data_IF_742528257820
#
_entry.id   IF_742528257820
#
_cell.length_a   1.000
_cell.length_b   1.000
_cell.length_c   1.000
_cell.angle_alpha   90.00
_cell.angle_beta   90.00
_cell.angle_gamma   90.00
#
_symmetry.space_group_name_H-M   'P 1'
#
loop_
_entity.id
_entity.type
_entity.pdbx_description
1 polymer ?
#
# COMPACT_ATOMS: atom_id res chain seq x y z
N UNK A 1 -2.97 25.33 11.00
CA UNK A 1 -1.89 25.25 10.09
C UNK A 1 -1.00 24.17 10.93
N UNK A 2 -0.47 24.49 11.92
CA UNK A 2 0.29 23.22 12.74
C UNK A 2 -0.32 22.10 12.48
N UNK A 3 -1.51 21.60 13.45
CA UNK A 3 -2.00 20.45 13.02
C UNK A 3 -2.47 19.77 11.73
N UNK A 4 -2.66 20.72 10.85
CA UNK A 4 -2.87 19.92 9.79
C UNK A 4 -1.48 18.95 9.15
N UNK A 5 -0.38 19.67 9.40
CA UNK A 5 0.45 19.43 8.88
C UNK A 5 1.18 18.14 9.79
N UNK A 6 0.91 18.56 10.96
CA UNK A 6 0.70 17.11 11.88
C UNK A 6 0.23 16.17 11.52
N UNK A 7 -1.32 15.95 11.41
CA UNK A 7 -1.80 14.96 10.73
C UNK A 7 -1.67 14.20 9.08
N UNK A 8 -1.22 15.33 8.28
CA UNK A 8 -0.62 14.48 7.32
C UNK A 8 0.80 13.85 6.88
N UNK A 9 1.55 14.75 8.02
CA UNK A 9 2.78 13.54 8.73
C UNK A 9 2.38 12.48 9.21
N UNK A 10 1.41 12.21 10.19
CA UNK A 10 0.61 11.36 10.81
C UNK A 10 0.16 10.43 10.09
N UNK A 11 -0.60 10.63 8.83
CA UNK A 11 -1.17 9.81 8.04
C UNK A 11 -0.25 9.12 7.04
N UNK A 12 0.79 10.05 6.48
CA UNK A 12 1.64 9.35 5.83
C UNK A 12 2.80 8.49 6.68
N UNK A 13 2.99 8.56 7.74
CA UNK A 13 3.42 7.27 8.42
C UNK A 13 2.41 6.15 8.40
N UNK A 14 1.34 6.72 8.81
CA UNK A 14 0.28 5.59 8.66
C UNK A 14 -0.09 4.45 7.45
N UNK A 15 0.32 5.06 6.70
CA UNK A 15 0.09 4.63 4.59
C UNK A 15 1.24 3.55 4.70
N UNK A 16 2.43 4.26 5.32
CA UNK A 16 4.35 3.57 4.75
C UNK A 16 3.89 2.40 5.41
N UNK A 17 3.29 2.20 6.98
CA UNK A 17 3.08 1.19 8.10
C UNK A 17 1.94 0.00 7.15
N UNK A 18 0.78 0.58 6.66
CA UNK A 18 0.04 -0.37 5.89
C UNK A 18 0.38 -1.09 4.70
N UNK A 19 1.24 -0.16 3.99
CA UNK A 19 2.01 -0.98 2.99
C UNK A 19 3.35 -2.02 2.76
N UNK A 20 3.87 -1.35 4.30
CA UNK A 20 5.03 -2.04 4.23
C UNK A 20 3.97 -3.76 4.69
N UNK A 21 3.22 -3.55 5.66
CA UNK A 21 2.17 -4.80 6.06
C UNK A 21 2.07 -5.44 4.73
N UNK A 22 1.05 -4.80 3.57
CA UNK A 22 0.71 -5.99 2.17
C UNK A 22 2.22 -6.09 1.70
N UNK A 23 3.05 -5.52 2.14
CA UNK A 23 4.83 -6.03 1.33
C UNK A 23 5.09 -7.60 2.01
N UNK A 24 4.75 -7.35 3.35
CA UNK A 24 5.25 -8.72 4.05
C UNK A 24 4.30 -9.58 3.38
N UNK A 25 2.85 -9.69 3.80
CA UNK A 25 2.39 -10.56 3.03
C UNK A 25 2.58 -11.40 1.60
N UNK A 26 2.15 -10.46 0.58
CA UNK A 26 3.15 -10.47 -0.64
C UNK A 26 4.57 -11.10 -0.78
N UNK A 27 5.31 -10.85 0.02
CA UNK A 27 6.69 -12.01 0.13
C UNK A 27 6.58 -12.98 0.52
N UNK A 28 5.27 -12.88 1.30
CA UNK A 28 5.00 -14.61 1.95
C UNK A 28 4.34 -15.34 1.24
N UNK A 29 3.35 -14.93 0.33
CA UNK A 29 2.59 -15.47 -0.60
C UNK A 29 3.75 -16.44 -2.07
N UNK A 30 4.91 -15.08 -2.12
CA UNK A 30 5.45 -15.48 -3.68
C UNK A 30 6.79 -16.42 -3.12
N UNK A 31 6.90 -16.89 -1.73
CA UNK A 31 7.75 -17.90 -1.19
C UNK A 31 6.85 -18.96 -1.47
N UNK A 32 5.65 -19.04 -0.90
CA UNK A 32 5.20 -20.47 -1.27
C UNK A 32 4.58 -21.01 -2.45
N UNK A 33 4.84 -19.82 -3.40
CA UNK A 33 4.80 -20.60 -4.47
C UNK A 33 6.04 -20.68 -5.32
N UNK A 34 6.65 -20.17 -4.80
CA UNK A 34 8.69 -20.75 -5.69
C UNK A 34 8.29 -22.21 -4.66
N UNK A 35 8.35 -22.50 -3.28
CA UNK A 35 8.10 -23.97 -2.70
C UNK A 35 7.14 -24.80 -3.18
N UNK A 36 6.19 -24.70 -3.56
CA UNK A 36 5.26 -25.19 -4.41
C UNK A 36 5.94 -25.49 -5.78
N UNK A 37 6.06 -24.56 -6.62
CA UNK A 37 7.19 -25.11 -7.99
C UNK A 37 8.47 -25.97 -7.45
N UNK A 38 8.90 -25.64 -6.73
CA UNK A 38 10.32 -26.70 -6.54
C UNK A 38 9.94 -28.01 -6.41
N UNK A 39 8.81 -28.16 -5.49
CA UNK A 39 8.38 -29.19 -4.97
C UNK A 39 7.79 -30.25 -5.81
N UNK A 40 6.73 -29.81 -7.02
CA UNK A 40 6.25 -29.83 -7.64
C UNK A 40 7.52 -30.41 -9.03
N UNK A 41 8.34 -29.69 -9.25
CA UNK A 41 9.48 -30.47 -10.64
C UNK A 41 10.31 -31.15 -10.06
N UNK A 42 10.51 -31.18 -8.40
CA UNK A 42 11.28 -32.87 -7.79
C UNK A 42 10.49 -33.93 -7.98
N UNK A 43 9.22 -34.02 -8.65
CA UNK A 43 8.05 -35.12 -8.37
C UNK A 43 7.72 -35.75 -6.96
N UNK A 44 8.00 -34.49 -6.12
CA UNK A 44 7.70 -35.06 -4.76
C UNK A 44 5.98 -34.87 -4.26
N UNK A 45 5.33 -34.62 -5.38
CA UNK A 45 3.39 -34.69 -5.27
C UNK A 45 3.38 -36.19 -4.68
N UNK A 46 3.58 -36.55 -3.59
CA UNK A 46 3.06 -37.30 -2.63
C UNK A 46 2.06 -36.80 -2.53
N UNK A 47 0.80 -37.52 -3.65
CA UNK A 47 -0.76 -37.25 -3.06
C UNK A 47 -0.79 -37.82 -1.75
N UNK A 48 -1.16 -36.97 -0.80
CA UNK A 48 -1.94 -36.93 0.44
C UNK A 48 -1.54 -36.67 2.03
N UNK A 49 -0.21 -36.04 2.29
CA UNK A 49 0.24 -35.76 3.69
C UNK A 49 0.81 -34.83 3.86
N UNK A 50 1.20 -34.21 3.34
CA UNK A 50 1.28 -32.80 3.94
C UNK A 50 -0.14 -31.59 3.74
N UNK A 51 -0.30 -31.78 4.56
CA UNK A 51 -1.42 -30.44 4.82
C UNK A 51 -0.67 -29.55 5.35
N UNK A 52 -0.41 -28.58 4.43
CA UNK A 52 0.35 -27.35 4.60
C UNK A 52 -0.49 -26.13 5.05
N UNK A 53 -0.19 -25.89 6.17
CA UNK A 53 -0.61 -24.93 6.81
C UNK A 53 -1.09 -23.72 6.29
N UNK A 54 -2.73 -23.34 6.35
CA UNK A 54 -2.71 -22.43 5.47
C UNK A 54 -2.09 -20.96 5.67
N UNK A 55 -1.78 -20.71 4.59
CA UNK A 55 -1.15 -18.74 4.70
C UNK A 55 -1.29 -18.11 6.23
N UNK A 56 -2.56 -17.84 5.88
CA UNK A 56 -3.17 -17.12 7.18
C UNK A 56 -2.89 -17.62 8.75
N UNK A 57 -2.61 -18.91 8.87
CA UNK A 57 -1.91 -19.43 10.32
C UNK A 57 -0.33 -18.98 10.48
N UNK A 58 0.28 -18.62 9.84
CA UNK A 58 1.11 -18.24 9.65
C UNK A 58 1.71 -17.24 10.17
N UNK A 59 2.62 -16.64 11.02
CA UNK A 59 2.99 -15.54 11.99
C UNK A 59 3.09 -14.52 11.50
N UNK A 60 4.05 -14.75 10.38
CA UNK A 60 4.73 -13.42 9.60
C UNK A 60 3.50 -12.88 8.49
N UNK A 61 2.49 -13.73 8.49
CA UNK A 61 1.21 -13.28 7.92
C UNK A 61 -0.01 -12.57 8.45
N UNK A 62 -0.18 -12.95 9.74
CA UNK A 62 -0.98 -12.35 11.16
C UNK A 62 0.30 -11.07 11.44
N UNK A 63 1.32 -10.90 10.97
CA UNK A 63 2.23 -9.72 11.49
C UNK A 63 1.88 -8.78 10.56
N UNK A 64 2.07 -9.14 8.88
CA UNK A 64 1.68 -8.02 8.17
C UNK A 64 0.45 -7.76 8.04
N UNK A 65 -0.69 -8.04 8.77
CA UNK A 65 -2.13 -7.85 8.84
C UNK A 65 -2.43 -6.75 9.77
N UNK A 66 -1.82 -7.31 10.98
CA UNK A 66 -1.99 -6.35 12.11
C UNK A 66 -1.28 -4.94 11.66
N UNK A 67 -0.11 -5.01 10.83
CA UNK A 67 0.57 -3.82 10.70
C UNK A 67 -0.34 -2.89 9.46
N UNK A 68 -1.59 -3.64 8.64
CA UNK A 68 -2.19 -2.90 8.20
C UNK A 68 -3.27 -2.34 8.66
N UNK A 69 -3.67 -3.16 9.89
CA UNK A 69 -4.65 -2.42 10.67
C UNK A 69 -4.23 -1.17 11.46
N UNK A 70 -2.89 -1.60 12.53
CA UNK A 70 -2.44 -0.39 12.80
C UNK A 70 -2.37 0.74 11.71
N UNK A 71 -2.01 1.02 10.78
CA UNK A 71 -1.75 1.85 9.87
C UNK A 71 -3.24 2.47 9.06
N UNK A 72 -4.47 1.07 9.06
CA UNK A 72 -5.62 1.90 8.57
C UNK A 72 -6.33 2.69 9.84
N UNK A 73 -6.03 1.88 10.95
CA UNK A 73 -6.90 2.78 12.01
C UNK A 73 -6.01 4.40 12.36
N UNK A 74 -4.55 4.52 12.30
CA UNK A 74 -3.95 5.64 12.16
C UNK A 74 -4.75 6.39 11.59
N UNK A 75 -4.81 6.25 10.07
CA UNK A 75 -5.61 6.93 8.81
C UNK A 75 -6.47 7.77 9.42
N UNK A 76 -7.79 6.24 9.64
CA UNK A 76 -8.96 6.72 9.77
C UNK A 76 -9.55 7.89 11.14
N UNK A 77 -8.27 8.16 11.95
CA UNK A 77 -8.44 8.89 13.12
C UNK A 77 -7.90 10.04 12.71
N UNK A 78 -6.66 10.54 11.72
CA UNK A 78 -6.71 11.23 11.16
C UNK A 78 -6.87 12.16 10.21
N UNK A 79 -7.99 11.65 9.49
CA UNK A 79 -9.18 11.66 9.04
C UNK A 79 -9.75 12.90 9.00
N UNK A 80 -10.06 13.03 10.57
CA UNK A 80 -11.38 14.04 11.45
C UNK A 80 -10.19 15.19 11.09
N UNK A 81 -9.20 15.33 11.17
CA UNK A 81 -8.27 16.66 11.42
C UNK A 81 -7.31 17.37 10.18
N UNK A 82 -7.44 16.45 9.16
CA UNK A 82 -6.93 17.13 8.11
C UNK A 82 -8.02 16.71 7.21
N UNK A 83 -8.04 17.88 5.74
CA UNK A 83 -8.57 17.77 4.73
C UNK A 83 -7.99 16.67 3.66
N UNK A 84 -9.49 16.10 3.11
CA UNK A 84 -9.61 14.76 2.31
C UNK A 84 -8.48 14.72 0.91
N UNK A 85 -8.45 15.95 0.18
CA UNK A 85 -7.71 16.57 -0.21
C UNK A 85 -6.50 16.55 -0.29
N UNK A 86 -5.73 16.98 0.81
CA UNK A 86 -4.37 16.94 1.07
C UNK A 86 -4.08 15.29 1.85
N UNK A 87 -4.93 14.49 2.40
CA UNK A 87 -4.56 13.17 2.69
C UNK A 87 -4.93 12.60 1.43
N UNK A 88 -5.12 12.82 0.17
CA UNK A 88 -5.13 11.86 -1.00
C UNK A 88 -3.99 12.15 -1.84
N UNK A 89 -3.12 12.99 -1.30
CA UNK A 89 -1.49 12.62 -2.25
C UNK A 89 -0.89 11.89 -1.27
N UNK A 90 -1.28 11.73 -0.06
CA UNK A 90 -0.17 10.59 0.56
C UNK A 90 -0.64 9.33 0.13
N UNK A 91 -1.62 8.89 -0.79
CA UNK A 91 -1.94 7.86 -1.57
C UNK A 91 -1.09 6.81 -2.29
N UNK A 92 -0.83 8.32 -3.10
CA UNK A 92 0.49 8.29 -4.12
C UNK A 92 1.36 8.11 -3.44
N UNK A 93 2.30 8.95 -2.69
CA UNK A 93 3.40 8.06 -2.10
C UNK A 93 3.37 6.96 -1.41
N UNK A 94 2.34 6.27 -1.09
CA UNK A 94 2.14 4.98 -0.73
C UNK A 94 2.22 3.84 -2.20
N UNK A 95 1.61 4.20 -2.91
CA UNK A 95 1.83 3.38 -4.04
C UNK A 95 3.34 3.28 -4.84
N UNK A 96 4.23 4.85 -4.63
CA UNK A 96 5.43 4.60 -5.24
C UNK A 96 6.44 4.17 -4.22
N UNK A 97 6.20 4.20 -2.64
CA UNK A 97 7.08 3.25 -1.92
C UNK A 97 6.82 1.64 -1.92
N UNK A 98 5.03 1.23 -2.37
CA UNK A 98 5.28 -0.24 -2.50
C UNK A 98 5.44 -0.91 -3.88
N UNK A 99 5.79 -0.28 -4.56
CA UNK A 99 6.28 -0.36 -6.24
C UNK A 99 7.79 -0.16 -5.69
N UNK A 100 8.65 0.72 -4.85
CA UNK A 100 9.69 0.73 -4.68
C UNK A 100 10.16 -0.55 -3.51
N UNK A 101 9.85 -1.17 -2.45
CA UNK A 101 9.60 -2.22 -2.15
C UNK A 101 9.50 -3.07 -3.36
N UNK A 102 8.36 -3.60 -3.58
CA UNK A 102 8.60 -4.40 -5.02
C UNK A 102 10.06 -4.44 -5.81
N UNK A 103 10.26 -4.14 -6.07
CA UNK A 103 11.82 -3.96 -7.04
C UNK A 103 12.76 -4.07 -6.33
N UNK A 104 13.03 -3.64 -4.86
CA UNK A 104 14.06 -3.56 -4.26
C UNK A 104 13.83 -5.19 -3.56
N UNK A 105 12.98 -5.78 -3.08
CA UNK A 105 12.92 -6.88 -2.02
C UNK A 105 12.49 -8.01 -2.94
N UNK A 106 11.99 -7.76 -3.73
CA UNK A 106 11.01 -8.95 -4.86
C UNK A 106 11.39 -9.31 -6.35
N UNK A 107 12.33 -8.66 -6.79
CA UNK A 107 13.01 -8.61 -7.60
C UNK A 107 11.93 -8.13 -8.71
N UNK A 108 10.65 -7.86 -8.61
CA UNK A 108 9.88 -7.64 -9.96
C UNK A 108 10.61 -6.42 -10.82
N UNK A 109 10.39 -6.74 -12.46
CA UNK A 109 10.87 -5.60 -13.15
C UNK A 109 10.01 -4.52 -13.16
N UNK A 110 10.76 -3.41 -13.26
CA UNK A 110 9.86 -2.20 -13.15
C UNK A 110 10.12 -2.08 -14.78
N UNK A 111 8.69 -2.12 -15.50
CA UNK A 111 8.28 -2.00 -16.71
C UNK A 111 8.32 -0.30 -16.72
N UNK A 112 9.32 0.43 -17.40
CA UNK A 112 9.60 1.95 -17.23
C UNK A 112 8.08 2.19 -18.11
N UNK A 113 7.28 1.81 -19.44
CA UNK A 113 6.21 2.35 -20.01
C UNK A 113 5.10 2.09 -19.23
N UNK A 114 4.90 1.00 -18.83
CA UNK A 114 3.53 0.90 -17.95
C UNK A 114 3.53 1.81 -16.66
N UNK A 115 4.72 1.33 -16.05
CA UNK A 115 4.80 1.74 -14.39
C UNK A 115 4.85 3.17 -14.32
N UNK A 116 5.51 3.94 -15.53
CA UNK A 116 5.27 5.49 -15.52
C UNK A 116 4.50 6.39 -16.04
N UNK A 117 3.61 5.60 -16.97
CA UNK A 117 2.18 6.15 -17.17
C UNK A 117 1.46 5.80 -16.39
N UNK A 118 1.36 4.78 -15.51
CA UNK A 118 0.34 4.61 -14.50
C UNK A 118 0.87 6.12 -13.08
N UNK A 119 1.93 6.02 -13.21
CA UNK A 119 2.29 7.20 -12.09
C UNK A 119 2.39 8.41 -11.94
N UNK A 120 2.22 8.83 -13.70
CA UNK A 120 2.51 9.91 -14.54
C UNK A 120 0.78 10.27 -14.15
N UNK A 121 -0.48 9.47 -14.54
CA UNK A 121 -1.90 8.92 -14.88
C UNK A 121 -2.14 10.01 -13.25
N UNK A 122 -1.85 9.11 -12.15
CA UNK A 122 -2.41 9.33 -11.05
C UNK A 122 -1.83 10.50 -10.66
N UNK A 123 -0.22 10.86 -11.32
CA UNK A 123 -0.19 12.27 -11.03
C UNK A 123 -0.41 13.42 -10.86
N UNK A 124 -1.22 13.54 -12.40
CA UNK A 124 -2.32 14.21 -13.11
C UNK A 124 -3.91 14.47 -12.26
N UNK A 125 -4.42 13.10 -12.23
CA UNK A 125 -5.73 13.27 -11.33
C UNK A 125 -4.98 13.73 -10.27
N UNK A 126 -4.45 13.90 -9.15
CA UNK A 126 -3.61 14.12 -7.65
C UNK A 126 -4.41 15.76 -7.91
N UNK A 127 -3.54 16.11 -9.40
CA UNK A 127 -3.38 17.85 -9.71
C UNK A 127 -4.71 18.19 -10.08
N UNK A 128 -5.70 17.38 -10.68
CA UNK A 128 -6.97 17.76 -10.72
C UNK A 128 -7.74 18.01 -9.75
N UNK A 129 -7.50 17.21 -8.61
CA UNK A 129 -8.72 17.13 -8.06
C UNK A 129 -8.10 18.40 -6.71
N UNK A 130 -7.13 18.65 -6.40
CA UNK A 130 -6.30 19.84 -5.62
C UNK A 130 -7.06 21.06 -6.51
N UNK A 131 -7.25 21.48 -8.08
CA UNK A 131 -7.56 22.46 -8.32
C UNK A 131 -8.85 22.68 -8.19
N UNK A 132 -9.64 21.75 -8.59
CA UNK A 132 -11.28 21.56 -8.30
C UNK A 132 -11.80 21.75 -6.67
N UNK A 133 -10.97 21.19 -6.04
CA UNK A 133 -11.23 21.70 -3.99
C UNK A 133 -10.92 23.17 -4.16
N UNK A 134 -9.76 23.56 -4.57
CA UNK A 134 -9.27 25.32 -4.42
C UNK A 134 -10.45 26.23 -4.83
N UNK A 135 -10.82 25.62 -6.57
CA UNK A 135 -11.89 26.31 -6.90
C UNK A 135 -13.50 26.09 -5.92
N UNK A 136 -14.02 25.28 -5.07
CA UNK A 136 -15.31 24.73 -4.89
C UNK A 136 -15.41 25.85 -3.15
N UNK A 137 -13.70 26.22 -2.67
CA UNK A 137 -13.95 26.62 -1.55
C UNK A 137 -14.06 27.92 -2.01
N UNK A 138 -13.68 28.55 -3.02
CA UNK A 138 -14.06 29.44 -3.55
C UNK A 138 -15.32 30.20 -3.92
N UNK A 139 -15.92 29.20 -4.12
CA UNK A 139 -17.62 29.73 -4.68
C UNK A 139 -18.62 29.39 -3.51
N UNK A 140 -18.31 28.86 -2.67
CA UNK A 140 -18.96 28.33 -1.61
C UNK A 140 -18.39 29.03 -0.17
N UNK A 141 -17.07 29.86 0.08
CA UNK A 141 -17.34 30.34 0.99
C UNK A 141 -17.80 32.47 0.99
N UNK A 142 -18.92 32.79 0.42
CA UNK A 142 -19.31 34.09 0.73
C UNK A 142 -18.53 34.79 1.75
N UNK A 143 -17.23 36.08 1.28
CA UNK A 143 -17.11 37.30 2.05
C UNK A 143 -17.80 37.54 2.94
#
# INVERSE_FOLDING_TARGET
MIIAILAWLGHLVGTLIAKFGLFIQKKLHLSLEKTNMENADKGLNKIGDTKQKPVYCMGKWIAGFICICIGGTIQMILLAYADLVLLSTNMIAGIIFNTFLSIRYLGEKFEWRYDLTAFGLMGIGAVIIVLISDMEEKLFTPR
#
